data_IF_816621782909
#
_entry.id   IF_816621782909
#
_cell.length_a   1.000
_cell.length_b   1.000
_cell.length_c   1.000
_cell.angle_alpha   90.00
_cell.angle_beta   90.00
_cell.angle_gamma   90.00
#
_symmetry.space_group_name_H-M   'P 1'
#
loop_
_entity.id
_entity.type
_entity.pdbx_description
1 polymer ?
#
# COMPACT_ATOMS: atom_id res chain seq x y z
N UNK A 1 15.23 -3.01 -48.10
CA UNK A 1 14.41 -2.04 -46.75
C UNK A 1 13.64 -3.07 -46.02
N UNK A 2 14.02 -3.24 -45.01
CA UNK A 2 13.09 -4.82 -44.15
C UNK A 2 11.76 -3.71 -43.40
N UNK A 3 10.63 -4.19 -43.77
CA UNK A 3 9.76 -3.03 -42.97
C UNK A 3 9.63 -3.28 -41.62
N UNK A 4 10.20 -3.02 -40.48
CA UNK A 4 10.45 -3.34 -39.12
C UNK A 4 9.22 -3.39 -38.80
N UNK A 5 8.20 -3.85 -38.38
CA UNK A 5 7.04 -3.91 -37.44
C UNK A 5 7.37 -3.42 -36.37
N UNK A 6 6.35 -2.23 -35.68
CA UNK A 6 7.36 -2.29 -34.45
C UNK A 6 6.84 -3.13 -33.84
N UNK A 7 7.95 -3.40 -32.34
CA UNK A 7 7.87 -4.34 -31.22
C UNK A 7 6.79 -3.56 -30.53
N UNK A 8 5.61 -4.70 -30.07
CA UNK A 8 4.63 -4.18 -29.48
C UNK A 8 5.48 -4.15 -27.83
N UNK A 9 4.77 -3.19 -27.38
CA UNK A 9 4.83 -2.88 -26.07
C UNK A 9 4.31 -4.06 -25.42
N UNK A 10 4.73 -5.09 -23.83
CA UNK A 10 4.13 -5.44 -23.24
C UNK A 10 3.57 -4.99 -22.20
N UNK A 11 3.94 -3.79 -21.67
CA UNK A 11 3.28 -2.59 -20.39
C UNK A 11 1.47 -2.49 -20.51
N UNK A 12 1.37 -3.42 -21.41
CA UNK A 12 -0.18 -3.23 -21.62
C UNK A 12 -0.91 -1.94 -22.42
N UNK A 13 -2.02 -1.87 -23.06
CA UNK A 13 -2.42 -1.45 -23.84
C UNK A 13 -2.98 0.06 -22.60
N UNK A 14 -2.60 1.40 -22.92
CA UNK A 14 -2.39 2.74 -22.00
C UNK A 14 -4.07 2.67 -21.42
N UNK A 15 -5.09 2.50 -22.96
CA UNK A 15 -6.23 3.15 -22.10
C UNK A 15 -6.73 1.90 -21.35
N UNK A 16 -6.63 0.57 -21.69
CA UNK A 16 -7.30 -0.46 -20.66
C UNK A 16 -6.22 -0.32 -19.58
N UNK A 17 -5.19 0.30 -19.39
CA UNK A 17 -4.49 0.71 -18.00
C UNK A 17 -4.73 1.66 -16.88
N UNK A 18 -5.63 2.63 -18.09
CA UNK A 18 -6.29 3.97 -17.18
C UNK A 18 -7.38 3.28 -16.57
N UNK A 19 -8.35 2.60 -17.64
CA UNK A 19 -9.55 2.13 -17.21
C UNK A 19 -9.27 1.04 -16.15
N UNK A 20 -8.80 0.09 -15.97
CA UNK A 20 -7.87 -0.66 -14.78
C UNK A 20 -8.33 0.17 -13.47
N UNK A 21 -7.02 1.29 -13.33
CA UNK A 21 -6.54 1.72 -12.17
C UNK A 21 -7.63 2.88 -11.78
N UNK A 22 -8.61 3.52 -12.82
CA UNK A 22 -9.84 4.17 -12.44
C UNK A 22 -10.76 3.32 -11.52
N UNK A 23 -11.12 1.65 -12.25
CA UNK A 23 -12.15 0.96 -11.44
C UNK A 23 -11.80 0.57 -10.23
N UNK A 24 -10.37 0.17 -10.01
CA UNK A 24 -9.59 -0.48 -8.64
C UNK A 24 -9.73 0.73 -7.95
N UNK A 25 -9.67 1.95 -8.15
CA UNK A 25 -9.25 3.31 -7.27
C UNK A 25 -10.94 3.51 -6.76
N UNK A 26 -11.91 4.00 -7.63
CA UNK A 26 -13.00 3.55 -6.91
C UNK A 26 -13.44 2.35 -6.63
N UNK A 27 -13.12 1.58 -6.73
CA UNK A 27 -13.33 -0.02 -5.38
C UNK A 27 -12.97 0.50 -3.92
N UNK A 28 -11.53 0.98 -4.27
CA UNK A 28 -11.19 1.30 -3.02
C UNK A 28 -11.20 2.45 -2.28
N UNK A 29 -11.86 3.60 -2.64
CA UNK A 29 -12.62 4.45 -2.43
C UNK A 29 -13.77 4.22 -1.51
N UNK A 30 -14.83 3.12 -1.98
CA UNK A 30 -16.15 2.88 -1.86
C UNK A 30 -15.82 2.09 -0.58
N UNK A 31 -15.26 0.95 -1.32
CA UNK A 31 -15.21 -0.16 -0.11
C UNK A 31 -14.08 -0.35 1.38
N UNK A 32 -12.95 0.41 0.60
CA UNK A 32 -12.18 -0.06 1.70
C UNK A 32 -12.40 1.53 2.71
N UNK A 33 -12.14 2.64 1.89
CA UNK A 33 -11.94 4.01 2.18
C UNK A 33 -13.38 4.39 3.45
N UNK A 34 -14.40 4.54 2.14
CA UNK A 34 -15.99 4.64 2.90
C UNK A 34 -16.70 3.67 3.63
N UNK A 35 -16.80 2.82 3.22
CA UNK A 35 -17.64 1.52 4.05
C UNK A 35 -16.40 1.16 5.14
N UNK A 36 -15.10 0.74 4.55
CA UNK A 36 -14.64 0.28 6.09
C UNK A 36 -14.40 1.39 6.82
N UNK A 37 -14.66 2.55 7.14
CA UNK A 37 -14.17 3.38 8.33
C UNK A 37 -15.52 4.23 8.53
N UNK A 38 -17.10 3.06 8.46
CA UNK A 38 -17.90 3.85 8.71
C UNK A 38 -18.78 2.73 9.97
N UNK A 39 -19.02 3.09 11.08
CA UNK A 39 -19.89 2.74 12.39
C UNK A 39 -20.56 1.68 11.92
N UNK A 40 -21.64 1.95 11.12
CA UNK A 40 -22.80 0.91 10.38
C UNK A 40 -22.12 0.06 10.18
N UNK A 41 -20.96 -0.33 9.37
CA UNK A 41 -20.58 -1.81 8.75
C UNK A 41 -20.10 -2.31 9.67
N UNK A 42 -19.48 -3.69 9.06
CA UNK A 42 -18.70 -4.74 10.05
C UNK A 42 -16.98 -4.32 9.71
N UNK A 43 -16.17 -4.44 11.35
CA UNK A 43 -15.30 -4.62 12.00
C UNK A 43 -14.06 -5.50 10.72
N UNK A 44 -15.33 -6.71 10.40
CA UNK A 44 -14.93 -7.57 9.83
C UNK A 44 -15.73 -8.45 9.33
N UNK A 45 -15.72 -9.36 8.09
CA UNK A 45 -16.56 -10.80 7.93
C UNK A 45 -15.71 -12.10 8.04
N UNK A 46 -15.91 -12.31 9.35
CA UNK A 46 -14.98 -13.56 9.88
C UNK A 46 -15.83 -14.84 8.94
N UNK A 47 -14.38 -15.34 8.38
CA UNK A 47 -14.78 -16.97 7.50
C UNK A 47 -13.46 -17.72 8.30
N UNK A 48 -13.70 -18.77 8.44
CA UNK A 48 -12.61 -19.89 8.60
C UNK A 48 -11.74 -20.05 7.40
N UNK A 49 -10.54 -19.95 7.98
CA UNK A 49 -9.45 -20.61 7.12
C UNK A 49 -9.23 -21.17 5.52
N UNK A 50 -10.09 -22.75 5.96
CA UNK A 50 -10.33 -23.29 4.69
C UNK A 50 -11.89 -22.94 3.76
N UNK A 51 -12.61 -22.08 4.39
CA UNK A 51 -13.81 -20.89 4.04
C UNK A 51 -13.11 -20.27 2.87
N UNK A 52 -12.29 -19.08 3.41
CA UNK A 52 -11.46 -18.12 2.99
C UNK A 52 -10.94 -18.19 2.03
N UNK A 53 -9.86 -20.01 1.78
CA UNK A 53 -9.20 -20.08 0.63
C UNK A 53 -10.08 -20.13 -0.59
N UNK A 54 -11.05 -21.31 -0.21
CA UNK A 54 -12.15 -21.34 -1.05
C UNK A 54 -12.75 -20.41 -1.96
N UNK A 55 -13.10 -18.99 -0.56
CA UNK A 55 -14.05 -17.91 -1.49
C UNK A 55 -12.62 -17.23 -1.80
N UNK A 56 -11.04 -16.58 -2.07
CA UNK A 56 -10.34 -16.19 -2.82
C UNK A 56 -10.13 -17.13 -3.79
N UNK A 57 -9.89 -18.25 -4.32
CA UNK A 57 -9.20 -19.14 -5.12
C UNK A 57 -7.94 -18.65 -5.45
N UNK A 58 -6.98 -18.58 -3.94
CA UNK A 58 -5.51 -18.35 -4.54
C UNK A 58 -4.54 -18.96 -5.68
N UNK A 59 -4.76 -20.26 -6.25
CA UNK A 59 -3.88 -20.73 -6.62
C UNK A 59 -3.38 -20.09 -7.89
N UNK A 60 -2.39 -19.40 -8.01
CA UNK A 60 -2.03 -19.00 -9.41
C UNK A 60 -1.76 -19.88 -10.62
N UNK A 61 -2.15 -19.31 -11.58
CA UNK A 61 -2.17 -20.64 -12.95
C UNK A 61 -1.52 -19.75 -14.12
N UNK A 62 -0.96 -20.65 -15.36
CA UNK A 62 -0.06 -20.21 -16.13
C UNK A 62 -1.22 -19.44 -17.51
N UNK A 63 -2.41 -18.66 -17.22
CA UNK A 63 -3.27 -18.19 -17.89
C UNK A 63 -3.53 -17.23 -16.97
N UNK A 64 -3.59 -15.84 -17.64
CA UNK A 64 -4.14 -14.58 -16.99
C UNK A 64 -5.59 -14.68 -16.89
N UNK A 65 -6.11 -13.51 -16.00
CA UNK A 65 -7.31 -13.64 -15.65
C UNK A 65 -7.93 -12.21 -16.33
N UNK A 66 -9.26 -11.85 -16.94
CA UNK A 66 -10.32 -10.66 -17.72
C UNK A 66 -10.04 -9.51 -16.73
N UNK A 67 -10.54 -8.69 -17.04
CA UNK A 67 -9.87 -7.19 -16.08
C UNK A 67 -11.00 -7.32 -15.06
N UNK A 68 -12.61 -7.81 -15.37
CA UNK A 68 -13.78 -8.46 -14.40
C UNK A 68 -13.39 -9.14 -13.37
N UNK A 69 -12.95 -10.25 -13.82
CA UNK A 69 -12.01 -10.76 -12.65
C UNK A 69 -11.52 -10.61 -11.84
N UNK A 70 -10.36 -9.84 -12.11
CA UNK A 70 -9.46 -8.88 -11.52
C UNK A 70 -10.24 -7.95 -10.80
N UNK A 71 -11.05 -7.47 -10.99
CA UNK A 71 -11.90 -6.18 -9.90
C UNK A 71 -12.89 -7.06 -8.94
N UNK A 72 -13.27 -8.12 -9.24
CA UNK A 72 -13.86 -9.47 -8.13
C UNK A 72 -13.54 -9.83 -7.53
N UNK A 73 -12.08 -9.76 -7.65
CA UNK A 73 -10.77 -10.28 -6.48
C UNK A 73 -10.53 -9.15 -5.81
N UNK A 74 -10.54 -8.13 -6.12
CA UNK A 74 -9.96 -7.01 -5.75
C UNK A 74 -11.34 -6.39 -4.64
N UNK A 75 -12.35 -7.04 -5.08
CA UNK A 75 -13.66 -6.75 -3.62
C UNK A 75 -14.13 -7.66 -2.91
N UNK A 76 -13.62 -8.98 -3.21
CA UNK A 76 -13.57 -9.97 -2.59
C UNK A 76 -12.27 -9.99 -1.17
N UNK A 77 -11.18 -9.38 -1.99
CA UNK A 77 -10.14 -9.00 -1.03
C UNK A 77 -10.13 -7.74 0.28
N UNK A 78 -11.42 -6.77 -0.21
CA UNK A 78 -11.29 -5.67 0.55
C UNK A 78 -12.39 -6.47 1.37
N UNK A 79 -13.62 -6.78 1.23
CA UNK A 79 -14.81 -7.84 1.82
C UNK A 79 -14.22 -8.47 2.90
N UNK A 80 -13.53 -9.57 2.78
CA UNK A 80 -12.91 -10.12 3.97
C UNK A 80 -11.71 -10.01 4.41
N UNK A 81 -11.31 -8.79 3.74
CA UNK A 81 -10.22 -7.98 5.42
C UNK A 81 -10.57 -7.79 6.06
N UNK A 82 -10.02 -7.13 7.54
CA UNK A 82 -10.31 -6.43 8.74
C UNK A 82 -9.78 -5.26 8.29
N UNK A 83 -11.32 -4.28 8.47
CA UNK A 83 -11.25 -3.22 8.33
C UNK A 83 -10.61 -2.43 9.52
N UNK A 84 -9.00 -2.40 9.37
CA UNK A 84 -8.54 -1.66 10.40
C UNK A 84 -8.91 0.02 11.01
N UNK A 85 -9.48 0.84 9.82
CA UNK A 85 -9.63 2.24 9.83
C UNK A 85 -11.34 2.35 10.35
N UNK A 86 -11.58 1.09 11.01
CA UNK A 86 -12.87 1.15 11.19
C UNK A 86 -12.84 1.86 13.07
N UNK A 87 -13.78 2.56 13.27
CA UNK A 87 -13.86 3.35 14.75
C UNK A 87 -13.76 2.46 15.63
N UNK A 88 -14.33 1.06 15.66
CA UNK A 88 -14.41 0.03 17.00
C UNK A 88 -13.40 -0.70 16.87
N UNK A 89 -12.40 -0.75 15.84
CA UNK A 89 -11.40 -1.78 15.73
C UNK A 89 -10.28 -1.37 16.66
N UNK A 90 -10.11 -1.89 17.55
CA UNK A 90 -8.82 -2.02 19.33
C UNK A 90 -8.48 -3.12 19.10
N UNK A 91 -7.72 -4.05 18.29
CA UNK A 91 -7.36 -4.47 18.16
C UNK A 91 -5.65 -5.20 18.42
N UNK A 92 -5.03 -3.50 18.11
CA UNK A 92 -3.89 -3.51 17.79
C UNK A 92 -3.38 -2.36 18.07
N UNK A 93 -2.11 -1.56 18.07
CA UNK A 93 -1.39 -0.90 18.93
C UNK A 93 -1.43 0.41 17.62
N UNK A 94 -2.02 0.77 16.22
CA UNK A 94 -2.85 0.91 15.13
C UNK A 94 -4.25 1.06 15.60
N UNK A 95 -4.52 1.96 15.13
CA UNK A 95 -6.12 2.01 14.53
C UNK A 95 -6.36 3.40 13.63
N UNK A 96 -7.76 3.59 12.94
CA UNK A 96 -7.95 4.49 12.03
C UNK A 96 -7.48 4.65 10.72
N UNK A 97 -8.17 5.55 9.69
CA UNK A 97 -7.10 6.03 8.46
C UNK A 97 -6.83 7.43 8.34
N UNK A 98 -6.08 7.70 8.30
CA UNK A 98 -5.58 9.32 8.03
C UNK A 98 -5.65 9.73 6.59
N UNK A 99 -6.36 10.49 6.11
CA UNK A 99 -6.46 10.33 4.29
C UNK A 99 -5.04 10.89 3.80
N UNK A 100 -4.26 11.79 4.55
CA UNK A 100 -3.29 12.81 4.15
C UNK A 100 -2.31 11.40 3.96
N UNK A 101 -2.33 10.72 5.29
CA UNK A 101 -1.53 9.50 5.21
C UNK A 101 -1.68 8.63 4.20
N UNK A 102 -2.40 8.01 3.55
CA UNK A 102 -2.82 7.71 2.53
C UNK A 102 -2.58 8.02 1.10
N UNK A 103 -2.69 9.86 0.66
CA UNK A 103 -2.61 10.35 0.10
C UNK A 103 -0.70 9.82 -0.66
N UNK A 104 -0.01 10.13 0.34
CA UNK A 104 1.13 10.05 0.71
C UNK A 104 1.53 8.35 0.22
N UNK A 105 1.21 7.46 1.17
CA UNK A 105 1.24 6.37 0.14
C UNK A 105 0.98 5.80 -0.74
N UNK A 106 -0.38 6.22 -1.29
CA UNK A 106 -0.52 6.24 -2.47
C UNK A 106 -0.03 7.08 -3.87
N UNK A 107 1.06 8.02 -3.31
CA UNK A 107 2.22 8.65 -4.27
C UNK A 107 3.41 7.75 -4.09
N UNK A 108 3.92 7.16 -2.76
CA UNK A 108 5.22 6.48 -2.79
C UNK A 108 4.89 5.05 -3.54
N UNK A 109 3.60 4.69 -3.86
CA UNK A 109 3.69 3.20 -4.28
C UNK A 109 3.48 3.70 -6.10
N UNK A 110 3.11 4.97 -6.38
CA UNK A 110 3.25 5.03 -7.68
C UNK A 110 4.14 5.42 -8.30
N UNK A 111 5.47 6.11 -7.31
CA UNK A 111 6.59 6.42 -8.00
C UNK A 111 7.98 5.34 -7.78
N UNK A 112 7.61 4.23 -6.96
CA UNK A 112 8.04 3.19 -6.86
C UNK A 112 9.95 2.97 -6.88
N UNK A 113 10.11 4.16 -6.33
CA UNK A 113 11.98 3.94 -5.99
C UNK A 113 12.54 3.51 -4.86
N UNK A 114 13.78 3.33 -4.69
CA UNK A 114 14.24 3.02 -3.23
C UNK A 114 15.24 4.20 -2.75
N UNK A 115 14.76 4.45 -1.15
CA UNK A 115 15.52 5.32 -0.47
C UNK A 115 16.57 4.79 -0.49
N UNK A 116 17.63 4.50 -1.15
CA UNK A 116 19.17 4.33 -1.32
C UNK A 116 19.91 5.40 -1.35
N UNK A 117 19.84 5.93 -2.47
CA UNK A 117 20.68 7.30 -2.51
C UNK A 117 20.04 8.23 -3.06
N UNK A 118 20.25 9.54 -3.27
CA UNK A 118 20.02 11.07 -3.60
C UNK A 118 20.09 11.37 -5.16
N UNK A 119 20.22 10.78 -5.71
CA UNK A 119 20.47 9.99 -7.45
C UNK A 119 18.80 9.47 -7.95
N UNK A 120 18.33 8.52 -7.31
CA UNK A 120 17.41 7.75 -7.66
C UNK A 120 16.32 8.30 -6.55
N UNK A 121 16.24 8.94 -5.54
CA UNK A 121 15.35 8.97 -4.53
C UNK A 121 15.40 10.55 -3.92
N UNK A 122 16.25 11.97 -4.72
CA UNK A 122 16.18 12.82 -4.06
C UNK A 122 15.41 13.36 -3.12
N UNK A 123 13.77 13.50 -3.39
CA UNK A 123 13.20 14.21 -3.07
C UNK A 123 12.86 13.59 -1.28
N UNK A 124 12.68 12.40 -1.38
CA UNK A 124 12.59 11.21 -0.16
C UNK A 124 13.82 11.47 0.62
N UNK A 125 15.11 11.36 0.12
CA UNK A 125 16.22 12.06 0.63
C UNK A 125 15.98 13.01 1.57
N UNK A 126 15.99 13.96 1.21
CA UNK A 126 15.91 15.30 1.86
C UNK A 126 14.56 15.19 2.73
N UNK A 127 13.21 14.68 2.32
CA UNK A 127 11.85 14.45 3.34
C UNK A 127 12.54 14.32 4.71
N UNK A 128 13.11 12.56 4.30
CA UNK A 128 13.70 11.98 5.59
C UNK A 128 14.70 12.50 6.61
N UNK A 129 15.82 13.39 5.82
CA UNK A 129 16.62 14.76 6.59
C UNK A 129 15.37 15.39 7.80
N UNK A 130 15.10 15.55 7.06
CA UNK A 130 13.84 16.82 7.51
C UNK A 130 12.68 16.01 8.65
N UNK A 131 12.49 14.79 8.45
CA UNK A 131 11.83 14.42 9.26
C UNK A 131 12.22 13.70 10.52
N UNK A 132 13.42 13.13 10.39
CA UNK A 132 14.41 12.67 11.30
C UNK A 132 14.68 13.95 12.56
N UNK A 133 15.52 14.95 11.68
CA UNK A 133 15.54 16.33 12.39
C UNK A 133 14.05 16.60 13.83
N UNK A 134 13.18 17.09 12.56
CA UNK A 134 12.21 16.86 13.09
C UNK A 134 11.77 16.12 14.74
N UNK A 135 12.01 15.03 14.58
CA UNK A 135 12.07 14.05 15.61
C UNK A 135 12.90 14.36 16.73
N UNK A 136 14.27 14.25 16.39
CA UNK A 136 15.04 14.53 17.02
C UNK A 136 15.09 15.67 18.12
N UNK A 137 14.66 16.66 17.22
CA UNK A 137 13.87 17.93 17.88
C UNK A 137 12.60 17.83 19.09
N UNK A 138 11.67 17.02 18.76
CA UNK A 138 10.79 16.73 19.83
C UNK A 138 11.56 15.24 21.24
N UNK A 139 12.55 14.85 20.33
CA UNK A 139 13.36 13.93 21.90
C UNK A 139 14.05 15.27 22.86
N UNK A 140 14.76 16.67 22.04
CA UNK A 140 14.96 17.59 23.32
C UNK A 140 16.87 17.92 22.82
N UNK A 141 16.77 16.83 21.40
CA UNK A 141 18.43 16.87 20.55
C UNK A 141 18.16 18.26 19.93
N UNK A 142 19.15 18.84 19.34
CA UNK A 142 19.95 19.74 18.23
C UNK A 142 20.98 19.23 17.53
N UNK A 143 21.39 18.12 17.81
CA UNK A 143 22.33 17.78 16.89
C UNK A 143 21.84 15.87 17.02
N UNK A 144 22.31 15.04 16.07
CA UNK A 144 22.58 13.77 15.86
C UNK A 144 22.00 13.16 14.62
N UNK A 145 22.06 11.95 14.41
CA UNK A 145 21.72 11.18 13.34
C UNK A 145 20.94 10.29 13.41
N UNK A 146 20.20 9.53 12.23
CA UNK A 146 19.18 7.92 12.15
C UNK A 146 18.76 7.84 11.09
N UNK A 147 17.99 6.83 11.11
CA UNK A 147 17.02 6.13 9.83
C UNK A 147 16.03 5.87 9.93
N UNK A 148 15.01 5.63 9.36
CA UNK A 148 13.91 4.69 9.46
C UNK A 148 14.64 3.56 9.20
N UNK A 149 13.85 2.54 9.95
CA UNK A 149 13.75 0.95 9.71
C UNK A 149 12.38 0.42 9.82
N UNK A 150 12.55 -1.11 9.12
CA UNK A 150 10.97 -1.40 8.99
C UNK A 150 10.63 -2.47 9.98
N UNK A 151 10.06 -1.80 10.96
CA UNK A 151 9.65 -1.71 12.31
C UNK A 151 10.51 -1.92 13.55
N UNK A 152 10.03 -1.09 14.79
CA UNK A 152 10.77 -0.87 15.38
C UNK A 152 11.80 -1.84 16.10
N UNK A 153 11.50 -3.70 15.85
CA UNK A 153 12.30 -4.39 16.49
C UNK A 153 13.46 -4.75 15.75
N UNK A 154 13.51 -3.91 14.86
CA UNK A 154 15.03 -3.49 13.96
C UNK A 154 16.12 -2.33 14.14
N UNK A 155 15.34 -1.85 14.32
CA UNK A 155 15.67 -0.11 15.42
C UNK A 155 16.14 -0.51 16.16
N UNK A 156 15.52 -1.33 17.30
CA UNK A 156 16.09 -1.96 18.48
C UNK A 156 17.58 -2.87 18.40
N UNK A 157 17.59 -3.52 17.44
CA UNK A 157 18.71 -4.62 16.58
C UNK A 157 19.96 -3.40 16.34
N UNK A 158 19.34 -2.32 15.77
CA UNK A 158 20.62 -1.27 15.02
C UNK A 158 21.00 -0.85 16.79
N UNK A 159 20.02 0.04 17.39
CA UNK A 159 20.99 0.12 18.83
C UNK A 159 21.12 -0.59 19.33
N UNK A 160 21.10 -1.71 19.73
CA UNK A 160 22.24 -2.85 20.31
C UNK A 160 23.55 -3.25 19.46
N UNK A 161 23.63 -3.01 18.19
CA UNK A 161 24.76 -3.55 17.52
C UNK A 161 25.64 -1.84 17.37
N UNK A 162 25.22 -1.01 17.81
CA UNK A 162 25.93 0.48 18.34
C UNK A 162 26.56 0.63 19.04
#
# INVERSE_FOLDING_TARGET
MADSKPLRTLDGDPVAVEALLQDVFGIVVDEAILKGTSASEKVCEWKEPEELKQLLDLELQSQGESREQILERCRTVIHYSVKTGHPRFFNQLFSGLDPHALAGRIITESLNTSQYTYEIAPVFVLMEEEVLKKLRALVGWNSGDGVFCPGGSISNMYAMNL
#
